data_IF_546210190506
#
_entry.id   IF_546210190506
#
_cell.length_a   1.000
_cell.length_b   1.000
_cell.length_c   1.000
_cell.angle_alpha   90.00
_cell.angle_beta   90.00
_cell.angle_gamma   90.00
#
_symmetry.space_group_name_H-M   'P 1'
#
loop_
_entity.id
_entity.type
_entity.pdbx_description
1 polymer ?
#
# COMPACT_ATOMS: atom_id res chain seq x y z
N UNK A 1 15.11 -6.95 -7.06
CA UNK A 1 14.25 -6.43 -7.92
C UNK A 1 14.13 -7.16 -8.93
N UNK A 2 12.38 -7.29 -9.13
CA UNK A 2 11.93 -7.92 -10.81
C UNK A 2 10.80 -6.92 -11.14
N UNK A 3 11.31 -6.78 -12.87
CA UNK A 3 10.39 -6.21 -13.67
C UNK A 3 9.25 -6.66 -13.88
N UNK A 4 7.99 -6.46 -13.91
CA UNK A 4 6.91 -6.95 -14.13
C UNK A 4 6.35 -5.59 -15.16
N UNK A 5 5.55 -5.68 -16.60
CA UNK A 5 5.59 -4.72 -17.10
C UNK A 5 6.16 -3.57 -17.18
N UNK A 6 7.15 -3.06 -16.86
CA UNK A 6 7.25 -2.11 -16.88
C UNK A 6 8.02 -1.69 -14.92
N UNK A 7 7.35 -2.09 -14.29
CA UNK A 7 6.84 -2.21 -12.48
C UNK A 7 8.31 -2.63 -11.63
N UNK A 8 8.86 -2.16 -11.53
CA UNK A 8 9.90 -2.73 -10.36
C UNK A 8 10.27 -3.20 -8.88
N UNK A 9 8.97 -4.51 -9.11
CA UNK A 9 8.62 -5.24 -7.66
C UNK A 9 9.98 -5.40 -6.82
N UNK A 10 10.23 -5.14 -5.88
CA UNK A 10 10.83 -5.66 -4.41
C UNK A 10 10.73 -7.49 -4.96
N UNK A 11 12.03 -7.66 -4.57
CA UNK A 11 12.36 -9.35 -4.21
C UNK A 11 12.43 -9.59 -2.72
N UNK A 12 12.29 -8.86 -2.02
CA UNK A 12 12.07 -9.11 -0.36
C UNK A 12 10.87 -9.75 -0.12
N UNK A 13 11.18 -10.73 1.21
CA UNK A 13 9.64 -11.47 1.25
C UNK A 13 9.14 -10.56 2.26
N UNK A 14 8.27 -10.82 2.83
CA UNK A 14 6.95 -9.67 4.09
C UNK A 14 8.08 -9.86 5.00
N UNK A 15 8.69 -10.50 5.74
CA UNK A 15 9.79 -10.63 7.25
C UNK A 15 10.55 -9.62 7.03
N UNK A 16 10.88 -9.99 5.40
CA UNK A 16 12.48 -8.94 4.91
C UNK A 16 11.73 -7.33 5.18
N UNK A 17 10.69 -7.21 4.33
CA UNK A 17 10.50 -6.13 4.38
C UNK A 17 9.95 -5.41 5.66
N UNK A 18 9.43 -6.27 6.45
CA UNK A 18 9.15 -5.72 7.80
C UNK A 18 10.13 -5.48 8.67
N UNK A 19 11.15 -5.93 8.59
CA UNK A 19 12.16 -5.68 9.22
C UNK A 19 12.60 -4.78 9.14
N UNK A 20 13.16 -4.54 7.57
CA UNK A 20 13.96 -3.19 6.90
C UNK A 20 13.02 -1.81 7.63
N UNK A 21 11.66 -2.18 7.43
CA UNK A 21 10.68 -0.69 7.49
C UNK A 21 10.49 -0.42 8.94
N UNK A 22 10.59 -1.46 9.75
CA UNK A 22 10.73 -1.54 11.44
C UNK A 22 12.20 -0.42 11.94
N UNK A 23 13.36 -1.03 11.16
CA UNK A 23 14.74 -0.51 11.60
C UNK A 23 14.36 1.00 11.14
N UNK A 24 13.91 1.60 9.83
CA UNK A 24 13.70 2.50 9.40
C UNK A 24 12.93 3.97 10.28
N UNK A 25 11.73 3.17 10.96
CA UNK A 25 10.82 4.18 11.85
C UNK A 25 11.58 3.61 13.26
N UNK A 26 12.60 3.16 13.68
CA UNK A 26 13.07 3.53 14.88
C UNK A 26 14.30 4.09 14.72
N UNK A 27 15.53 4.13 14.06
CA UNK A 27 16.48 4.85 13.70
C UNK A 27 16.26 6.64 13.30
N UNK A 28 15.12 6.37 12.69
CA UNK A 28 14.96 7.86 12.14
C UNK A 28 15.94 8.08 10.84
N UNK A 29 16.05 7.00 9.96
CA UNK A 29 16.65 6.93 8.45
C UNK A 29 15.90 7.90 7.66
N UNK A 30 16.40 8.11 6.60
CA UNK A 30 15.90 9.28 5.12
C UNK A 30 14.61 8.42 4.89
N UNK A 31 13.24 9.42 4.95
CA UNK A 31 11.93 8.83 4.49
C UNK A 31 11.66 7.66 3.29
N UNK A 32 11.19 6.47 3.75
CA UNK A 32 10.77 5.79 3.04
C UNK A 32 9.17 5.40 2.43
N UNK A 33 8.78 6.30 1.00
CA UNK A 33 7.87 5.94 0.52
C UNK A 33 7.48 4.23 -0.39
N UNK A 34 6.52 3.57 0.07
CA UNK A 34 6.55 2.35 -0.11
C UNK A 34 5.19 2.01 -0.52
N UNK A 35 5.01 1.79 -2.03
CA UNK A 35 3.85 1.65 -2.59
C UNK A 35 3.21 -0.28 -2.66
N UNK A 36 2.28 -0.56 -2.30
CA UNK A 36 1.55 -1.64 -2.56
C UNK A 36 0.71 -1.99 -3.74
N UNK A 37 1.76 -2.56 -4.79
CA UNK A 37 1.36 -2.70 -6.57
C UNK A 37 0.66 -3.62 -6.20
N UNK A 38 -0.76 -3.46 -6.79
CA UNK A 38 -1.71 -4.92 -7.10
C UNK A 38 -1.78 -4.90 -8.98
N UNK A 39 -2.55 -5.71 -9.70
CA UNK A 39 -2.70 -5.75 -10.99
C UNK A 39 -3.00 -4.60 -11.64
N UNK A 40 -4.48 -3.88 -10.45
CA UNK A 40 -4.97 -2.99 -11.09
C UNK A 40 -3.79 -1.56 -11.07
N UNK A 41 -2.93 -1.12 -10.18
CA UNK A 41 -1.93 -0.77 -10.27
C UNK A 41 -1.12 -0.45 -11.40
N UNK A 42 -0.66 -1.76 -12.15
CA UNK A 42 0.25 -2.36 -13.00
C UNK A 42 -0.55 -1.79 -13.93
N UNK A 43 -1.74 -1.84 -14.34
CA UNK A 43 -2.52 -2.07 -15.59
C UNK A 43 -2.94 -0.30 -15.57
N UNK A 44 -2.80 0.09 -14.79
CA UNK A 44 -2.97 1.71 -14.99
C UNK A 44 -1.55 2.41 -14.83
N UNK A 45 -0.97 1.93 -14.74
CA UNK A 45 0.63 2.69 -15.15
C UNK A 45 1.18 1.90 -16.42
N UNK A 46 0.23 1.33 -17.42
CA UNK A 46 0.82 1.03 -18.16
C UNK A 46 -0.27 1.83 -19.72
N UNK A 47 -0.91 3.07 -19.53
CA UNK A 47 -1.78 4.00 -19.63
C UNK A 47 -1.38 5.44 -19.04
N UNK A 48 -0.08 5.29 -17.72
CA UNK A 48 -0.19 6.28 -17.21
C UNK A 48 1.22 6.78 -16.92
N UNK A 49 2.24 7.33 -17.78
CA UNK A 49 3.53 7.58 -17.45
C UNK A 49 3.56 8.25 -16.21
N UNK A 50 2.63 9.21 -15.78
CA UNK A 50 2.96 9.99 -14.52
C UNK A 50 2.99 8.57 -13.01
N UNK A 51 2.00 7.53 -13.13
CA UNK A 51 2.02 6.59 -12.46
C UNK A 51 3.56 5.27 -12.70
N UNK A 52 3.88 5.27 -13.60
CA UNK A 52 4.92 4.72 -13.61
C UNK A 52 5.89 5.47 -12.97
N UNK A 53 6.18 6.81 -12.62
CA UNK A 53 7.27 6.79 -13.06
C UNK A 53 7.29 6.99 -11.04
N UNK A 54 5.98 7.12 -10.51
CA UNK A 54 5.97 7.37 -8.96
C UNK A 54 5.97 6.05 -8.45
N UNK A 55 5.97 4.32 -9.89
CA UNK A 55 6.21 3.58 -8.79
C UNK A 55 8.14 2.86 -8.94
N UNK A 56 8.69 3.38 -10.16
CA UNK A 56 10.01 3.82 -10.24
C UNK A 56 10.62 4.64 -8.95
N UNK A 57 10.43 5.70 -8.77
CA UNK A 57 10.49 6.71 -7.63
C UNK A 57 10.45 6.42 -5.98
N UNK A 58 9.61 5.31 -5.98
CA UNK A 58 9.16 4.80 -4.84
C UNK A 58 10.32 3.88 -4.30
N UNK A 59 10.80 3.96 -2.89
CA UNK A 59 11.81 3.30 -2.51
C UNK A 59 11.64 2.00 -2.48
N UNK A 60 10.28 1.39 -2.38
CA UNK A 60 10.51 -0.05 -2.61
C UNK A 60 8.76 0.14 -3.38
N UNK A 61 8.62 -1.14 -3.98
CA UNK A 61 7.09 -1.50 -4.69
C UNK A 61 6.88 -3.20 -4.43
N UNK A 62 6.17 -3.11 -3.60
CA UNK A 62 5.90 -4.48 -3.15
C UNK A 62 4.13 -5.35 -3.65
N UNK A 63 4.89 -6.78 -3.82
CA UNK A 63 3.66 -7.16 -4.86
C UNK A 63 1.78 -7.47 -3.37
N UNK A 64 1.30 -6.68 -4.13
CA UNK A 64 -0.09 -6.44 -3.24
C UNK A 64 -0.98 -7.54 -4.33
N UNK A 65 -1.21 -8.54 -3.75
CA UNK A 65 -1.64 -9.86 -4.48
C UNK A 65 -1.00 -11.20 -4.89
N UNK A 66 -1.80 -12.01 -5.43
CA UNK A 66 -1.22 -13.19 -6.73
C UNK A 66 -0.98 -12.60 -7.70
N UNK A 67 -1.23 -11.45 -8.49
CA UNK A 67 -1.16 -11.11 -9.55
C UNK A 67 0.29 -11.26 -10.44
N UNK A 68 0.81 -10.23 -9.18
CA UNK A 68 2.26 -9.99 -9.47
C UNK A 68 3.10 -11.02 -9.16
N UNK A 69 2.86 -11.71 -8.04
CA UNK A 69 3.66 -13.03 -7.81
C UNK A 69 3.65 -13.90 -9.09
N UNK A 70 2.26 -14.25 -9.29
CA UNK A 70 1.98 -15.49 -11.15
C UNK A 70 2.80 -14.82 -11.96
N UNK A 71 2.55 -13.61 -12.08
CA UNK A 71 3.40 -12.65 -13.14
C UNK A 71 5.00 -13.07 -12.74
N UNK A 72 5.54 -13.26 -12.36
CA UNK A 72 7.02 -13.32 -12.11
C UNK A 72 7.02 -14.29 -12.61
N UNK A 73 6.50 -15.37 -11.82
CA UNK A 73 6.44 -17.18 -12.10
C UNK A 73 6.44 -17.25 -13.77
N UNK A 74 5.36 -16.38 -14.36
CA UNK A 74 5.57 -16.49 -15.54
C UNK A 74 6.92 -16.24 -16.68
N UNK A 75 7.40 -15.22 -16.20
CA UNK A 75 8.27 -14.40 -16.49
C UNK A 75 9.60 -15.12 -16.41
N UNK A 76 9.47 -16.26 -15.11
CA UNK A 76 10.63 -16.96 -14.94
C UNK A 76 11.63 -16.28 -13.89
N UNK A 77 10.96 -14.95 -12.93
CA UNK A 77 11.53 -14.76 -11.99
C UNK A 77 10.70 -14.97 -10.82
N UNK A 78 11.17 -15.35 -9.92
CA UNK A 78 10.89 -15.39 -8.11
C UNK A 78 10.88 -13.97 -7.62
N UNK A 79 9.55 -13.40 -7.64
CA UNK A 79 8.90 -13.09 -6.68
C UNK A 79 8.57 -13.97 -5.48
N UNK A 80 8.98 -14.14 -4.36
CA UNK A 80 8.92 -15.00 -3.08
C UNK A 80 7.32 -15.11 -2.45
N UNK A 81 6.71 -14.40 -2.21
CA UNK A 81 5.16 -14.27 -1.77
C UNK A 81 4.32 -12.69 -2.01
N UNK A 82 3.46 -12.91 -1.57
CA UNK A 82 2.87 -11.73 -1.53
C UNK A 82 3.47 -10.83 -0.32
N UNK A 83 2.93 -8.88 -0.23
CA UNK A 83 3.37 -8.42 0.84
C UNK A 83 2.08 -7.14 0.55
N UNK A 84 1.06 -7.52 1.30
CA UNK A 84 0.08 -6.51 1.26
C UNK A 84 -0.07 -5.73 2.35
N UNK A 85 -0.58 -4.46 1.57
CA UNK A 85 0.00 -2.83 2.70
C UNK A 85 -1.13 -3.25 3.65
N UNK A 86 -2.18 -3.98 4.11
CA UNK A 86 -2.91 -4.35 5.16
C UNK A 86 -1.77 -5.57 6.07
N UNK A 87 -1.69 -6.36 5.84
CA UNK A 87 -0.73 -6.76 6.61
C UNK A 87 0.49 -6.38 6.73
N UNK A 88 1.24 -5.21 6.12
CA UNK A 88 2.55 -4.43 6.20
C UNK A 88 1.95 -3.76 7.46
N UNK A 89 0.68 -3.02 6.95
CA UNK A 89 0.45 -1.62 7.92
C UNK A 89 0.05 -2.46 9.31
N UNK A 90 -0.72 -3.65 9.37
CA UNK A 90 -0.86 -4.43 11.11
C UNK A 90 0.32 -4.37 11.72
N UNK A 91 1.76 -5.03 10.85
CA UNK A 91 2.44 -5.45 11.71
C UNK A 91 3.90 -4.13 12.06
N UNK A 92 3.62 -3.39 11.24
CA UNK A 92 4.42 -2.11 11.66
C UNK A 92 3.83 -1.11 12.96
N UNK A 93 2.42 -1.40 12.91
CA UNK A 93 1.75 -0.74 13.78
C UNK A 93 2.10 -1.64 14.89
N UNK A 94 2.33 -2.43 14.93
CA UNK A 94 2.27 -3.66 16.50
C UNK A 94 3.61 -3.01 17.00
N UNK A 95 4.82 -3.11 15.84
CA UNK A 95 6.33 -2.47 16.20
C UNK A 95 6.15 -1.24 17.00
N UNK A 96 5.06 0.06 16.11
CA UNK A 96 5.30 1.33 16.50
C UNK A 96 4.35 1.32 18.11
N UNK A 97 3.56 0.27 18.28
CA UNK A 97 2.80 0.11 19.58
C UNK A 97 3.94 -0.01 20.74
N UNK A 98 5.08 -1.32 20.52
CA UNK A 98 5.83 -1.71 21.04
C UNK A 98 7.26 -0.99 21.21
N UNK A 99 7.39 0.39 20.73
CA UNK A 99 8.21 1.18 20.54
C UNK A 99 7.75 2.67 20.93
N UNK A 100 6.55 3.38 21.30
CA UNK A 100 6.10 4.31 21.51
C UNK A 100 6.40 5.16 20.47
N UNK A 101 5.97 4.63 18.86
CA UNK A 101 6.48 5.43 17.84
C UNK A 101 4.75 6.04 17.14
N UNK A 102 5.24 7.33 16.59
CA UNK A 102 3.92 7.77 16.27
C UNK A 102 3.19 7.15 15.46
N UNK A 103 1.79 6.82 14.82
CA UNK A 103 1.43 6.77 13.68
C UNK A 103 0.25 7.59 13.16
N UNK A 104 0.25 7.50 12.15
CA UNK A 104 -0.77 8.41 11.49
C UNK A 104 -1.31 8.21 10.32
N UNK A 105 -2.82 8.29 10.45
CA UNK A 105 -3.80 7.85 9.48
C UNK A 105 -4.49 9.15 8.63
N UNK A 106 -4.06 9.47 7.18
CA UNK A 106 -4.51 10.09 6.75
C UNK A 106 -5.55 9.70 5.42
N UNK A 107 -6.62 9.94 5.28
CA UNK A 107 -7.68 9.41 4.30
C UNK A 107 -8.70 8.83 5.09
N UNK A 108 -9.67 8.08 3.84
CA UNK A 108 -11.21 7.71 4.29
C UNK A 108 -11.81 8.38 4.68
N UNK A 109 -12.94 8.17 5.16
CA UNK A 109 -14.20 9.34 5.64
C UNK A 109 -14.16 9.28 6.99
N UNK A 110 -14.19 10.97 7.43
CA UNK A 110 -14.40 11.25 8.49
C UNK A 110 -14.47 10.01 9.71
N UNK A 111 -15.98 9.77 9.80
CA UNK A 111 -16.13 8.74 10.49
C UNK A 111 -15.46 7.68 10.42
N UNK A 112 -15.22 6.58 9.63
CA UNK A 112 -14.02 5.80 9.29
C UNK A 112 -12.69 5.89 9.91
N UNK A 113 -12.05 7.06 9.55
CA UNK A 113 -10.62 7.54 10.46
C UNK A 113 -10.64 7.58 11.38
N UNK A 114 -11.84 8.17 12.37
CA UNK A 114 -11.78 8.37 13.45
C UNK A 114 -12.24 7.06 14.50
N UNK A 115 -13.14 5.82 13.71
CA UNK A 115 -13.25 5.07 13.86
C UNK A 115 -11.53 4.17 13.94
N UNK A 116 -11.01 4.07 12.98
CA UNK A 116 -10.05 3.50 12.92
C UNK A 116 -8.85 3.65 13.96
N UNK A 117 -8.67 5.22 14.05
CA UNK A 117 -8.01 5.68 15.42
C UNK A 117 -8.32 5.20 16.94
N UNK A 118 -9.69 5.01 17.23
CA UNK A 118 -10.48 4.38 18.22
C UNK A 118 -10.01 3.10 18.58
N UNK A 119 -9.86 2.39 17.72
CA UNK A 119 -10.09 1.13 17.57
C UNK A 119 -8.74 0.37 17.53
N UNK A 120 -7.36 1.18 16.75
CA UNK A 120 -6.23 0.77 16.90
C UNK A 120 -5.32 1.28 18.55
N UNK A 121 -6.34 2.38 19.12
CA UNK A 121 -6.24 2.78 20.68
C UNK A 121 -6.12 1.49 21.47
N UNK A 122 -6.88 0.95 21.14
CA UNK A 122 -8.24 0.08 21.81
C UNK A 122 -7.29 -1.11 21.61
N UNK A 123 -7.02 -1.54 20.66
CA UNK A 123 -6.40 -2.66 20.41
C UNK A 123 -4.39 -3.02 21.15
N UNK A 124 -4.04 -1.85 20.72
CA UNK A 124 -2.57 -1.47 21.49
C UNK A 124 -2.45 -0.36 22.15
N UNK A 125 -3.27 -1.13 23.57
CA UNK A 125 -2.86 0.39 24.74
C UNK A 125 -1.24 0.94 25.03
N UNK A 126 -1.62 2.43 24.90
CA UNK A 126 0.08 2.82 24.77
C UNK A 126 0.53 3.20 23.12
N UNK A 127 -0.36 2.68 22.17
CA UNK A 127 -0.04 2.82 20.72
C UNK A 127 -0.63 4.86 20.71
N UNK A 128 0.71 5.69 20.53
CA UNK A 128 0.57 6.94 19.63
C UNK A 128 -0.21 6.40 18.74
N UNK A 129 -1.41 6.82 18.19
CA UNK A 129 -2.16 7.51 16.78
C UNK A 129 -3.02 8.27 16.68
N UNK A 130 -2.69 8.68 15.47
CA UNK A 130 -3.53 10.20 15.28
C UNK A 130 -4.45 9.87 13.53
N UNK A 131 -5.13 10.62 13.31
CA UNK A 131 -5.66 10.74 11.70
C UNK A 131 -6.39 11.88 11.39
N UNK A 132 -6.66 12.17 10.24
CA UNK A 132 -7.01 13.00 9.32
C UNK A 132 -8.21 12.51 8.28
N UNK A 133 -9.27 13.04 7.98
CA UNK A 133 -10.28 12.08 6.66
C UNK A 133 -9.39 12.41 5.74
N UNK A 134 -9.94 12.08 4.30
CA UNK A 134 -9.24 11.75 3.09
C UNK A 134 -10.13 13.23 1.76
N UNK A 135 -10.96 13.68 2.63
CA UNK A 135 -11.76 14.44 2.06
C UNK A 135 -11.70 15.91 2.18
N UNK A 136 -10.52 15.85 2.18
CA UNK A 136 -10.16 17.70 1.78
C UNK A 136 -9.54 17.97 1.02
N UNK A 137 -9.44 19.49 0.72
CA UNK A 137 -9.31 20.08 -0.64
C UNK A 137 -7.67 20.30 -1.49
N UNK A 138 -7.08 20.79 -2.04
CA UNK A 138 -5.93 21.17 -2.18
C UNK A 138 -5.50 22.07 -1.11
N UNK A 139 -6.06 23.20 -1.22
CA UNK A 139 -6.34 24.56 -0.11
C UNK A 139 -5.94 24.46 1.39
N UNK A 140 -6.27 22.95 1.99
CA UNK A 140 -5.92 22.24 2.96
C UNK A 140 -4.70 21.46 3.31
N UNK A 141 -4.24 21.62 2.53
CA UNK A 141 -2.81 20.52 2.09
C UNK A 141 -1.78 21.29 2.69
N UNK A 142 -1.25 22.61 3.01
CA UNK A 142 -0.94 23.29 3.78
C UNK A 142 -0.84 23.10 5.50
N UNK A 143 -2.36 22.83 5.92
CA UNK A 143 -2.55 22.74 7.42
C UNK A 143 -3.04 21.19 7.50
N UNK A 144 -2.81 20.15 6.72
CA UNK A 144 -2.46 18.65 6.83
C UNK A 144 -1.13 18.41 6.76
N UNK A 145 -0.42 19.04 5.86
CA UNK A 145 1.22 19.26 6.41
C UNK A 145 1.66 19.32 7.71
N UNK A 146 1.28 20.25 8.07
CA UNK A 146 1.32 21.09 9.48
C UNK A 146 1.39 20.15 10.35
N UNK A 147 0.17 19.40 10.30
CA UNK A 147 -1.01 18.64 11.71
C UNK A 147 0.11 17.22 11.55
N UNK A 148 0.67 17.01 10.31
CA UNK A 148 1.24 15.70 10.10
C UNK A 148 2.76 15.78 10.93
N UNK A 149 3.31 16.82 10.52
CA UNK A 149 4.43 17.24 11.06
C UNK A 149 4.58 17.50 12.48
N UNK A 150 3.74 17.99 12.90
CA UNK A 150 3.45 18.58 14.30
C UNK A 150 2.69 17.28 15.29
N UNK A 151 2.71 16.30 15.07
CA UNK A 151 2.45 14.49 15.56
C UNK A 151 3.78 14.26 15.28
N UNK A 152 4.42 13.88 14.40
CA UNK A 152 5.88 13.10 14.31
C UNK A 152 5.93 11.77 14.32
N UNK A 153 4.73 11.25 13.03
CA UNK A 153 4.70 10.19 12.80
C UNK A 153 5.87 9.39 12.61
N UNK A 154 6.56 7.93 12.85
CA UNK A 154 7.58 7.18 12.29
C UNK A 154 6.65 6.96 11.00
N UNK A 155 5.17 6.37 11.58
CA UNK A 155 4.66 5.44 10.23
C UNK A 155 3.47 6.83 9.64
N UNK A 156 3.37 6.54 8.47
CA UNK A 156 1.95 7.47 7.59
C UNK A 156 1.50 6.71 6.86
N UNK A 157 0.23 6.17 6.84
CA UNK A 157 -1.16 5.17 6.13
C UNK A 157 -1.57 6.26 5.46
N UNK A 158 -1.59 6.20 4.58
CA UNK A 158 -2.36 7.37 3.05
C UNK A 158 -3.23 6.14 2.26
N UNK A 159 -4.48 6.24 3.41
CA UNK A 159 -5.50 5.83 2.27
C UNK A 159 -6.95 6.93 1.25
N UNK A 160 -6.26 7.49 0.29
CA UNK A 160 -6.76 8.60 -0.75
C UNK A 160 -7.28 7.55 -2.32
N UNK A 161 -6.16 6.80 -2.10
CA UNK A 161 -6.82 5.75 -3.11
C UNK A 161 -5.58 6.26 -4.63
N UNK A 162 -5.27 5.48 -5.58
CA UNK A 162 -4.92 5.82 -6.33
C UNK A 162 -5.44 6.39 -7.69
N UNK A 163 -4.53 7.36 -7.92
CA UNK A 163 -2.86 7.92 -8.15
C UNK A 163 -2.67 9.24 -6.41
N UNK A 164 -3.83 9.69 -6.32
CA UNK A 164 -3.96 10.62 -5.45
C UNK A 164 -2.86 10.62 -3.83
N UNK A 165 -3.25 8.88 -3.08
CA UNK A 165 -1.87 9.39 -2.05
C UNK A 165 -0.57 9.10 -2.65
N UNK A 166 0.03 8.21 -3.88
CA UNK A 166 0.88 8.28 -4.26
C UNK A 166 1.57 9.49 -4.73
N UNK A 167 0.48 10.16 -5.30
CA UNK A 167 1.28 11.74 -5.66
C UNK A 167 1.46 12.40 -4.71
N UNK A 168 0.36 12.69 -3.65
CA UNK A 168 0.75 13.20 -2.29
C UNK A 168 2.32 13.02 -1.50
N UNK A 169 2.02 11.81 -1.51
CA UNK A 169 3.47 10.69 -0.47
C UNK A 169 4.71 11.56 -0.92
N UNK A 170 4.78 11.39 -2.55
CA UNK A 170 5.87 11.86 -2.97
C UNK A 170 6.11 13.09 -3.79
N UNK A 171 5.29 14.21 -3.38
CA UNK A 171 4.75 15.67 -3.52
C UNK A 171 5.52 15.96 -2.18
N UNK A 172 5.19 15.49 -0.97
CA UNK A 172 5.28 15.90 0.32
C UNK A 172 5.93 15.40 1.18
N UNK A 173 6.70 14.04 0.26
CA UNK A 173 7.99 13.17 1.36
C UNK A 173 9.08 13.73 2.19
N UNK A 174 9.33 14.89 2.03
CA UNK A 174 10.38 15.98 2.88
C UNK A 174 9.80 16.58 3.72
N UNK A 175 8.72 16.69 3.42
CA UNK A 175 7.96 17.62 4.34
C UNK A 175 7.36 16.97 5.58
N UNK A 176 6.14 15.66 5.23
CA UNK A 176 5.50 15.11 5.98
C UNK A 176 6.25 14.65 7.69
N UNK A 177 7.66 14.22 7.45
CA UNK A 177 8.01 14.08 8.95
C UNK A 177 8.53 13.03 9.01
N UNK A 178 7.58 11.52 8.11
CA UNK A 178 7.88 10.41 8.68
C UNK A 178 9.05 9.95 7.64
N UNK A 179 9.25 8.54 8.72
CA UNK A 179 10.37 7.58 8.39
C UNK A 179 9.70 6.66 7.12
N UNK A 180 8.24 6.25 7.19
CA UNK A 180 8.06 5.44 6.46
C UNK A 180 6.59 5.99 5.77
N UNK A 181 5.79 6.06 4.85
CA UNK A 181 4.97 6.45 4.07
C UNK A 181 4.44 5.57 3.41
N UNK A 182 3.11 4.28 3.82
CA UNK A 182 2.78 3.90 2.75
C UNK A 182 1.38 3.74 2.37
N UNK A 183 1.14 3.89 0.98
CA UNK A 183 -0.15 4.09 0.42
C UNK A 183 -0.93 3.07 0.45
N UNK A 184 -2.03 2.95 1.45
CA UNK A 184 -2.73 1.81 1.81
C UNK A 184 -4.61 1.71 1.24
N UNK A 185 -4.96 2.61 0.32
CA UNK A 185 -5.89 2.80 -0.09
C UNK A 185 -7.33 2.45 0.81
N UNK A 186 -7.90 1.55 0.69
CA UNK A 186 -9.18 1.58 1.74
C UNK A 186 -8.82 0.52 3.15
N UNK A 187 -7.72 0.31 3.15
CA UNK A 187 -7.08 -0.31 4.38
C UNK A 187 -7.45 0.36 5.71
N UNK A 188 -7.92 1.84 5.76
CA UNK A 188 -8.33 2.51 7.05
C UNK A 188 -9.65 1.88 7.51
N UNK A 189 -10.48 1.78 6.61
CA UNK A 189 -11.81 0.76 6.72
C UNK A 189 -11.93 -0.50 7.35
N UNK A 190 -10.60 -0.83 7.15
CA UNK A 190 -10.69 -2.18 7.59
C UNK A 190 -10.48 -2.06 9.41
N UNK A 191 -9.29 -1.15 9.35
CA UNK A 191 -9.02 -0.93 11.48
C UNK A 191 -10.26 0.06 11.31
N UNK A 192 -11.00 0.36 11.04
CA UNK A 192 -12.26 1.08 11.41
C UNK A 192 -13.15 0.00 11.37
N UNK A 193 -13.12 -1.33 11.04
CA UNK A 193 -14.49 -2.60 11.21
C UNK A 193 -15.53 -1.96 10.35
N UNK A 194 -15.63 -1.26 9.31
CA UNK A 194 -16.50 -0.66 8.29
C UNK A 194 -16.67 -1.66 7.11
N UNK A 195 -15.46 -2.27 6.86
CA UNK A 195 -14.75 -3.17 5.93
C UNK A 195 -15.14 -4.94 6.63
N UNK A 196 -15.34 -5.68 6.34
CA UNK A 196 -14.80 -6.44 7.13
C UNK A 196 -13.95 -7.10 6.11
N UNK A 197 -12.66 -7.75 6.42
CA UNK A 197 -11.64 -8.20 5.86
C UNK A 197 -12.11 -9.96 5.15
N UNK A 198 -11.49 -10.08 3.98
CA UNK A 198 -12.33 -11.65 3.46
C UNK A 198 -11.47 -12.61 4.92
N UNK A 199 -12.46 -13.51 5.04
CA UNK A 199 -11.71 -14.59 5.72
C UNK A 199 -10.44 -15.79 5.76
N UNK A 200 -9.71 -15.28 6.62
CA UNK A 200 -8.93 -16.50 6.24
C UNK A 200 -8.64 -17.49 4.96
N UNK A 201 -9.71 -18.60 5.17
CA UNK A 201 -10.07 -19.43 4.09
C UNK A 201 -9.77 -19.06 2.03
N UNK A 202 -10.02 -17.81 1.87
CA UNK A 202 -9.90 -16.79 1.06
C UNK A 202 -9.23 -16.48 0.76
N UNK A 203 -8.19 -15.80 1.78
CA UNK A 203 -7.02 -15.58 1.84
C UNK A 203 -6.27 -16.39 1.13
N UNK A 204 -6.56 -17.58 2.11
CA UNK A 204 -5.13 -18.72 1.99
C UNK A 204 -5.18 -19.15 0.63
N UNK A 205 -6.75 -19.38 -0.08
CA UNK A 205 -7.03 -19.48 -1.42
C UNK A 205 -6.73 -18.68 -2.64
N UNK A 206 -6.07 -17.62 -2.09
CA UNK A 206 -5.62 -16.50 -3.20
C UNK A 206 -6.90 -15.63 -3.72
N UNK A 207 -7.91 -15.81 -3.51
CA UNK A 207 -9.52 -15.52 -3.57
C UNK A 207 -10.18 -14.41 -3.20
N UNK A 208 -9.26 -13.25 -2.33
CA UNK A 208 -9.89 -11.98 -1.39
C UNK A 208 -10.43 -11.09 -3.05
N UNK A 209 -10.44 -11.28 -3.63
CA UNK A 209 -10.65 -10.44 -4.83
C UNK A 209 -12.04 -11.05 -5.08
N UNK A 210 -12.35 -12.24 -5.32
CA UNK A 210 -13.50 -12.76 -5.67
C UNK A 210 -14.16 -12.77 -4.07
N UNK A 211 -13.81 -13.16 -3.00
CA UNK A 211 -14.81 -12.29 -1.82
C UNK A 211 -15.46 -11.17 -2.10
N UNK A 212 -14.17 -9.89 -1.88
CA UNK A 212 -14.78 -8.89 -2.02
C UNK A 212 -16.01 -8.30 -3.30
N UNK A 213 -15.39 -9.54 -4.60
CA UNK A 213 -16.61 -9.42 -5.60
C UNK A 213 -17.76 -9.69 -4.92
N UNK A 214 -18.11 -10.62 -4.41
CA UNK A 214 -19.46 -11.28 -4.22
C UNK A 214 -19.87 -10.28 -2.75
N UNK A 215 -18.94 -9.87 -2.08
CA UNK A 215 -19.71 -8.81 -0.82
C UNK A 215 -20.15 -7.14 -1.92
N UNK A 216 -19.46 -7.11 -2.89
CA UNK A 216 -19.57 -5.98 -3.55
C UNK A 216 -19.56 -5.88 -4.86
N UNK A 217 -21.18 -6.73 -5.57
CA UNK A 217 -20.74 -7.28 -6.82
C UNK A 217 -21.16 -6.10 -7.81
N UNK A 218 -21.27 -4.94 -7.66
CA UNK A 218 -21.61 -3.36 -8.34
C UNK A 218 -19.89 -3.45 -9.00
N UNK A 219 -18.66 -4.07 -7.98
CA UNK A 219 -17.43 -3.79 -8.57
C UNK A 219 -16.96 -4.72 -9.66
N UNK A 220 -17.48 -5.31 -10.08
CA UNK A 220 -17.38 -6.72 -11.17
C UNK A 220 -16.44 -5.88 -12.25
N UNK A 221 -16.97 -4.61 -12.80
CA UNK A 221 -16.12 -4.03 -13.84
C UNK A 221 -14.62 -3.58 -13.78
N UNK A 222 -14.42 -3.10 -12.43
CA UNK A 222 -13.10 -2.97 -11.87
C UNK A 222 -12.67 -4.35 -11.89
N UNK A 223 -12.78 -5.79 -11.53
CA UNK A 223 -12.41 -6.83 -12.07
C UNK A 223 -12.14 -7.42 -13.21
N UNK A 224 -12.46 -6.51 -14.11
CA UNK A 224 -12.25 -6.89 -15.66
C UNK A 224 -10.55 -6.44 -15.83
N UNK A 225 -10.03 -5.64 -15.04
CA UNK A 225 -8.41 -5.47 -15.12
C UNK A 225 -7.80 -7.16 -14.71
N UNK A 226 -8.59 -7.65 -14.10
CA UNK A 226 -7.94 -9.11 -13.94
C UNK A 226 -7.82 -9.68 -15.16
N UNK A 227 -8.19 -9.77 -15.92
CA UNK A 227 -8.47 -10.62 -17.00
C UNK A 227 -7.33 -9.78 -18.05
N UNK A 228 -7.80 -8.99 -17.87
CA UNK A 228 -6.34 -7.74 -19.11
C UNK A 228 -4.98 -7.84 -18.44
N UNK A 229 -4.62 -7.87 -17.82
CA UNK A 229 -3.10 -8.17 -16.99
C UNK A 229 -2.70 -9.09 -17.20
N UNK A 230 -3.72 -10.75 -17.03
CA UNK A 230 -3.70 -12.07 -17.39
C UNK A 230 -3.11 -11.56 -18.99
N UNK A 231 -3.92 -11.23 -19.80
CA UNK A 231 -3.89 -11.04 -21.27
C UNK A 231 -2.25 -10.10 -21.85
N UNK A 232 -2.47 -9.10 -20.64
CA UNK A 232 -1.20 -8.06 -21.12
C UNK A 232 0.41 -8.95 -20.86
N UNK A 233 0.15 -9.55 -20.02
CA UNK A 233 1.27 -10.76 -19.63
C UNK A 233 1.45 -11.42 -20.13
N UNK A 234 0.58 -12.13 -20.87
CA UNK A 234 0.88 -13.24 -21.43
C UNK A 234 1.15 -12.92 -23.21
N UNK A 235 0.85 -11.35 -23.38
CA UNK A 235 1.38 -10.60 -25.11
C UNK A 235 2.09 -9.98 -24.51
N UNK A 236 2.57 -9.93 -24.05
CA UNK A 236 3.92 -8.75 -23.85
C UNK A 236 5.01 -9.54 -24.37
N UNK A 237 5.87 -8.96 -25.43
CA UNK A 237 6.24 -9.39 -26.41
C UNK A 237 7.98 -9.15 -26.38
N UNK A 238 8.11 -9.12 -24.96
CA UNK A 238 9.26 -7.97 -24.42
C UNK A 238 10.04 -9.99 -24.62
N UNK A 239 8.94 -11.08 -24.02
CA UNK A 239 8.67 -12.70 -23.73
C UNK A 239 10.87 -12.46 -23.29
N UNK A 240 11.84 -12.57 -24.19
CA UNK A 240 12.65 -14.10 -24.88
C UNK A 240 14.00 -13.18 -25.25
N UNK A 241 14.15 -11.96 -25.55
CA UNK A 241 15.37 -11.42 -25.94
C UNK A 241 16.66 -10.63 -25.14
N UNK A 242 16.53 -10.72 -23.93
CA UNK A 242 17.45 -10.70 -23.05
C UNK A 242 18.80 -11.63 -22.15
N UNK A 243 18.25 -12.82 -22.94
CA UNK A 243 19.64 -13.37 -22.76
C UNK A 243 20.10 -14.06 -24.12
N UNK A 244 21.47 -13.43 -24.91
CA UNK A 244 22.10 -14.20 -25.52
C UNK A 244 23.41 -13.29 -25.32
#
# INVERSE_FOLDING_TARGET
MVNILGVPFSTLTFDETVARLQTAMTNGDAPQHIITANPEIVMIAQQNETVMRLLHEADLVTPDGIGAVWASQYYGTKLHDRVTGAELSSALIEHAAANGLGVFLLGASQYSNRLAVANLQQKHPGLRVAGHDGYFKDEDTAFILREIKAFGPSLLLVGLGMPRQELFISAHKAELGASVMIGIGGVIDIFAGTVKRAPKIWQNMRLEWFYRLLAQPSRWKRQLVLPQFVITVLSDKNRVKGSK
#
